data_IF_405522464533
#
_entry.id   IF_405522464533
#
_cell.length_a   1.000
_cell.length_b   1.000
_cell.length_c   1.000
_cell.angle_alpha   90.00
_cell.angle_beta   90.00
_cell.angle_gamma   90.00
#
_symmetry.space_group_name_H-M   'P 1'
#
loop_
_entity.id
_entity.type
_entity.pdbx_description
1 polymer ?
#
# COMPACT_ATOMS: atom_id res chain seq x y z
N UNK A 1 -7.91 -2.35 11.63
CA UNK A 1 -6.27 -2.46 12.01
C UNK A 1 -6.04 -1.15 11.34
N UNK A 2 -5.28 -0.70 12.58
CA UNK A 2 -4.70 0.61 12.36
C UNK A 2 -2.96 0.39 11.38
N UNK A 3 -3.18 1.65 10.96
CA UNK A 3 -1.46 1.34 9.90
C UNK A 3 -1.63 3.31 9.78
N UNK A 4 -0.46 3.32 8.87
CA UNK A 4 0.28 4.32 8.86
C UNK A 4 0.54 4.78 7.17
N UNK A 5 0.16 5.65 6.27
CA UNK A 5 -0.18 5.64 5.24
C UNK A 5 0.77 7.18 4.96
N UNK A 6 1.73 7.65 3.93
CA UNK A 6 2.19 8.45 3.76
C UNK A 6 2.55 9.59 5.26
N UNK A 7 2.37 9.06 6.37
CA UNK A 7 2.51 10.29 7.29
C UNK A 7 1.12 10.09 8.22
N UNK A 8 0.32 9.39 7.98
CA UNK A 8 -1.09 9.82 7.68
C UNK A 8 -1.76 8.40 8.35
N UNK A 9 -2.41 8.64 9.81
CA UNK A 9 -2.99 7.57 10.79
C UNK A 9 -4.32 6.86 9.34
N UNK A 10 -4.41 6.02 9.60
CA UNK A 10 -6.05 5.25 9.12
C UNK A 10 -6.59 3.93 9.58
N UNK A 11 -7.43 3.32 9.68
CA UNK A 11 -7.71 2.06 9.81
C UNK A 11 -7.74 1.85 8.72
N UNK A 12 -7.64 0.20 8.58
CA UNK A 12 -8.60 -0.65 7.27
C UNK A 12 -8.61 -2.05 7.72
N UNK A 13 -10.03 -2.48 7.16
CA UNK A 13 -9.98 -3.89 7.60
C UNK A 13 -9.20 -4.79 7.85
N UNK A 14 -9.00 -5.20 8.87
CA UNK A 14 -7.96 -6.96 9.01
C UNK A 14 -7.92 -8.02 8.10
N UNK A 15 -7.13 -8.30 7.65
CA UNK A 15 -6.70 -8.96 6.20
C UNK A 15 -6.51 -8.42 5.18
N UNK A 16 -7.02 -6.71 5.11
CA UNK A 16 -6.09 -6.16 4.09
C UNK A 16 -4.63 -6.23 3.21
N UNK A 17 -4.79 -6.57 2.28
CA UNK A 17 -3.12 -6.46 1.32
C UNK A 17 -3.21 -5.59 0.58
N UNK A 18 -1.75 -5.23 0.03
CA UNK A 18 -1.49 -3.68 -0.13
C UNK A 18 -2.39 -4.21 -1.23
N UNK A 19 -2.60 -4.88 -2.33
CA UNK A 19 -3.63 -4.50 -3.38
C UNK A 19 -4.93 -4.12 -3.04
N UNK A 20 -5.87 -4.28 -1.97
CA UNK A 20 -6.49 -4.05 -1.77
C UNK A 20 -6.65 -2.87 -0.80
N UNK A 21 -5.50 -2.37 -0.26
CA UNK A 21 -5.20 -1.17 0.09
C UNK A 21 -5.17 -0.21 -1.14
N UNK A 22 -4.50 -0.78 -1.88
CA UNK A 22 -4.68 0.37 -3.31
C UNK A 22 -6.09 0.69 -3.82
N UNK A 23 -6.69 -0.30 -4.03
CA UNK A 23 -8.20 -0.11 -4.28
C UNK A 23 -9.27 0.58 -3.40
N UNK A 24 -8.80 0.03 -2.41
CA UNK A 24 -9.53 1.20 -1.25
C UNK A 24 -9.08 2.97 -1.32
N UNK A 25 -7.90 2.94 -1.67
CA UNK A 25 -7.60 4.41 -2.07
C UNK A 25 -7.63 4.90 -3.94
N UNK A 26 -8.28 4.00 -4.54
CA UNK A 26 -8.33 4.51 -5.60
C UNK A 26 -6.98 4.43 -6.78
N UNK A 27 -6.07 4.13 -6.24
CA UNK A 27 -4.85 3.61 -6.87
C UNK A 27 -4.71 2.41 -8.09
N UNK A 28 -3.94 2.36 -8.84
CA UNK A 28 -3.85 2.01 -9.50
C UNK A 28 -2.24 1.11 -9.36
N UNK A 29 -2.25 -0.57 -9.38
CA UNK A 29 -1.00 -1.03 -9.19
C UNK A 29 0.15 -0.70 -10.28
N UNK A 30 -0.30 -0.70 -11.35
CA UNK A 30 0.62 -0.94 -12.50
C UNK A 30 1.26 1.20 -12.05
N UNK A 31 0.64 1.99 -11.08
CA UNK A 31 1.18 3.27 -11.55
C UNK A 31 1.51 3.35 -9.71
N UNK A 32 1.84 2.31 -9.04
CA UNK A 32 2.28 3.07 -7.96
C UNK A 32 3.23 1.85 -7.19
N UNK A 33 4.52 3.07 -6.69
CA UNK A 33 5.27 2.13 -6.15
C UNK A 33 4.84 2.26 -4.40
N UNK A 34 4.80 0.96 -4.05
CA UNK A 34 4.41 0.66 -2.76
C UNK A 34 5.78 0.70 -1.46
N UNK A 35 5.77 0.90 -0.37
CA UNK A 35 7.14 0.29 0.30
C UNK A 35 6.34 -0.07 1.93
N UNK A 36 6.59 -0.39 2.57
CA UNK A 36 6.28 -1.43 4.01
C UNK A 36 7.38 -1.11 4.46
N UNK A 37 7.22 -0.36 5.50
CA UNK A 37 8.43 -0.69 6.76
C UNK A 37 9.64 -0.21 6.12
N UNK A 38 9.71 0.42 5.24
CA UNK A 38 11.08 0.93 4.67
C UNK A 38 11.61 0.07 3.28
N UNK A 39 10.70 -1.32 3.03
CA UNK A 39 11.06 -2.18 2.27
C UNK A 39 10.30 -1.98 0.84
N UNK A 40 10.69 -2.21 -0.15
CA UNK A 40 10.02 -2.24 -1.38
C UNK A 40 9.06 -3.09 -1.82
N UNK A 41 7.93 -3.48 -1.82
CA UNK A 41 7.03 -4.19 -2.30
C UNK A 41 7.04 -4.51 -3.60
N UNK A 42 7.59 -5.80 -3.95
CA UNK A 42 7.37 -6.44 -5.53
C UNK A 42 5.78 -6.35 -5.85
N UNK A 43 5.59 -5.66 -6.94
CA UNK A 43 4.27 -5.25 -7.51
C UNK A 43 3.20 -6.90 -7.68
N UNK A 44 4.35 -7.84 -8.01
CA UNK A 44 4.05 -9.25 -8.06
C UNK A 44 3.16 -10.13 -7.04
N UNK A 45 3.31 -9.24 -5.85
CA UNK A 45 3.14 -10.18 -4.76
C UNK A 45 2.12 -8.80 -4.00
N UNK A 46 1.55 -8.03 -4.51
CA UNK A 46 0.89 -7.15 -4.09
C UNK A 46 -0.83 -7.65 -3.74
N UNK A 47 -1.23 -8.70 -4.12
CA UNK A 47 -2.04 -9.11 -3.48
C UNK A 47 -1.70 -10.00 -2.53
N UNK A 48 -1.36 -10.75 -2.63
CA UNK A 48 -0.59 -12.03 -1.45
C UNK A 48 0.30 -11.48 0.33
N UNK A 49 0.65 -9.99 0.02
CA UNK A 49 0.80 -9.28 1.01
C UNK A 49 0.09 -8.73 2.02
N UNK A 50 0.04 -9.70 2.86
CA UNK A 50 -0.63 -8.88 4.06
C UNK A 50 -0.38 -7.79 4.86
N UNK A 51 -1.14 -6.81 5.28
CA UNK A 51 -0.80 -5.69 6.42
C UNK A 51 -1.04 -6.01 7.46
N UNK A 52 -0.40 -5.65 8.79
CA UNK A 52 -0.66 -5.88 10.05
C UNK A 52 -0.83 -4.76 10.67
N UNK A 53 -1.18 -4.30 12.06
CA UNK A 53 -1.01 -3.75 12.76
C UNK A 53 0.05 -2.67 13.16
N UNK A 54 0.05 -1.58 12.63
CA UNK A 54 1.30 -0.99 12.89
C UNK A 54 2.24 -0.69 11.69
N UNK A 55 1.87 -1.15 10.77
CA UNK A 55 2.49 -0.79 9.70
C UNK A 55 2.69 0.20 9.04
N UNK A 56 4.30 0.88 8.38
CA UNK A 56 4.33 1.57 7.80
C UNK A 56 4.03 1.94 6.15
N UNK A 57 3.46 2.65 5.41
CA UNK A 57 2.92 2.37 4.12
C UNK A 57 3.73 3.57 3.66
N UNK A 58 4.22 3.59 2.22
CA UNK A 58 4.73 5.08 1.55
C UNK A 58 4.07 4.42 0.01
N UNK A 59 3.04 5.07 -0.09
CA UNK A 59 2.60 4.82 -1.61
C UNK A 59 3.21 6.25 -2.42
N UNK A 60 3.76 5.78 -3.31
CA UNK A 60 3.98 6.95 -4.69
C UNK A 60 3.44 6.65 -6.05
N UNK A 61 2.79 7.30 -6.37
CA UNK A 61 2.41 7.46 -7.78
C UNK A 61 3.01 8.16 -9.10
N UNK A 62 2.92 7.13 -9.68
CA UNK A 62 4.44 7.41 -11.01
C UNK A 62 3.84 8.25 -11.60
N UNK A 63 3.95 9.58 -11.95
CA UNK A 63 3.23 10.41 -12.71
C UNK A 63 4.34 10.31 -14.46
N UNK A 64 3.48 9.93 -14.41
CA UNK A 64 4.61 9.75 -15.94
C UNK A 64 3.84 9.66 -17.22
N UNK A 65 4.41 10.08 -18.31
CA UNK A 65 4.37 10.14 -19.03
C UNK A 65 3.60 9.17 -20.24
N UNK A 66 3.03 8.30 -19.41
CA UNK A 66 2.57 7.89 -20.33
C UNK A 66 1.86 8.20 -21.31
#
# INVERSE_FOLDING_TARGET
MRIEINGEIRDVPAGTTVLALLDLLGLKPMGTVAERNGQIVDRAVFATTGLCEGDRLELVRLVGGG
#
